data_IF_028128475278
#
_entry.id   IF_028128475278
#
_cell.length_a   1.000
_cell.length_b   1.000
_cell.length_c   1.000
_cell.angle_alpha   90.00
_cell.angle_beta   90.00
_cell.angle_gamma   90.00
#
_symmetry.space_group_name_H-M   'P 1'
#
loop_
_entity.id
_entity.type
_entity.pdbx_description
1 polymer ?
#
# COMPACT_ATOMS: atom_id res chain seq x y z
N UNK A 1 7.65 20.61 -5.01
CA UNK A 1 8.73 19.90 -6.21
C UNK A 1 7.72 19.41 -6.82
N UNK A 2 6.29 19.14 -6.54
CA UNK A 2 5.05 18.55 -7.56
C UNK A 2 4.31 19.81 -8.80
N UNK A 3 4.56 20.84 -7.91
CA UNK A 3 3.77 21.84 -9.20
C UNK A 3 4.42 21.60 -10.19
N UNK A 4 5.54 21.86 -10.88
CA UNK A 4 5.77 21.79 -11.88
C UNK A 4 5.50 20.27 -13.02
N UNK A 5 5.30 19.14 -12.54
CA UNK A 5 4.33 17.94 -13.17
C UNK A 5 2.93 18.05 -13.41
N UNK A 6 2.15 18.75 -12.71
CA UNK A 6 0.81 19.45 -11.94
C UNK A 6 0.26 20.45 -13.72
N UNK A 7 1.50 21.19 -13.86
CA UNK A 7 1.80 22.19 -15.01
C UNK A 7 2.14 21.27 -16.62
N UNK A 8 2.51 20.19 -16.29
CA UNK A 8 2.47 19.52 -17.79
C UNK A 8 1.50 19.05 -18.46
N UNK A 9 1.00 19.29 -19.29
CA UNK A 9 -0.08 18.86 -20.30
C UNK A 9 0.01 17.30 -20.47
N UNK A 10 0.97 16.70 -20.35
CA UNK A 10 1.13 15.05 -20.97
C UNK A 10 0.81 14.33 -19.50
N UNK A 11 1.24 15.28 -17.92
CA UNK A 11 0.71 14.68 -17.09
C UNK A 11 -0.88 14.51 -16.76
N UNK A 12 -1.30 12.81 -16.75
CA UNK A 12 -2.38 12.54 -17.14
C UNK A 12 -2.29 12.24 -14.90
N UNK A 13 -3.65 12.94 -14.48
CA UNK A 13 -3.80 12.41 -13.26
C UNK A 13 -4.28 11.16 -12.83
N UNK A 14 -4.45 10.50 -13.40
CA UNK A 14 -4.41 9.19 -14.00
C UNK A 14 -3.33 8.25 -13.41
N UNK A 15 -1.96 8.83 -13.64
CA UNK A 15 -0.38 8.04 -13.68
C UNK A 15 -0.88 7.13 -11.91
N UNK A 16 -0.23 5.96 -11.91
CA UNK A 16 -0.05 5.95 -10.74
C UNK A 16 1.32 6.12 -9.85
N UNK A 17 1.00 6.58 -8.76
CA UNK A 17 2.19 7.18 -7.80
C UNK A 17 2.72 6.32 -6.84
N UNK A 18 3.67 5.62 -7.03
CA UNK A 18 4.49 4.96 -5.95
C UNK A 18 5.62 5.81 -5.58
N UNK A 19 6.29 5.02 -4.28
CA UNK A 19 7.40 6.15 -3.59
C UNK A 19 8.76 5.01 -3.71
N UNK A 20 9.78 5.18 -3.56
CA UNK A 20 10.87 4.45 -3.30
C UNK A 20 11.23 4.38 -1.97
N UNK A 21 11.04 3.32 -1.44
CA UNK A 21 11.94 3.01 -0.24
C UNK A 21 13.59 3.60 -0.40
N UNK A 22 14.18 4.61 -0.12
CA UNK A 22 15.28 5.28 -0.36
C UNK A 22 15.80 5.62 -2.18
N UNK A 23 16.39 5.01 -2.51
CA UNK A 23 16.83 5.39 -4.25
C UNK A 23 15.80 4.50 -5.14
N UNK A 24 14.78 5.59 -5.45
CA UNK A 24 14.31 5.77 -7.25
C UNK A 24 14.89 5.12 -7.59
N UNK A 25 16.39 5.33 -8.14
CA UNK A 25 17.28 4.64 -9.45
C UNK A 25 17.27 3.43 -9.51
N UNK A 26 17.13 2.55 -7.70
CA UNK A 26 17.55 1.36 -7.79
C UNK A 26 16.33 0.28 -8.26
N UNK A 27 14.62 1.01 -7.66
CA UNK A 27 13.68 0.84 -8.30
C UNK A 27 13.76 0.92 -10.10
N UNK A 28 14.13 1.53 -10.54
CA UNK A 28 14.05 2.03 -12.08
C UNK A 28 15.21 1.14 -12.60
N UNK A 29 15.89 0.06 -12.36
CA UNK A 29 17.17 0.34 -12.66
C UNK A 29 17.42 -1.73 -12.10
N UNK A 30 16.64 -2.16 -11.12
CA UNK A 30 16.48 -3.44 -10.51
C UNK A 30 15.49 -3.97 -10.24
N UNK A 31 14.31 -3.35 -10.39
CA UNK A 31 12.99 -3.35 -10.30
C UNK A 31 11.74 -4.21 -10.94
N UNK A 32 12.48 -4.38 -12.28
CA UNK A 32 12.25 -5.17 -13.01
C UNK A 32 11.90 -6.40 -13.12
N UNK A 33 10.86 -7.21 -12.77
CA UNK A 33 10.87 -8.79 -12.95
C UNK A 33 10.65 -9.82 -14.11
N UNK A 34 11.62 -10.83 -14.15
CA UNK A 34 11.98 -11.77 -15.47
C UNK A 34 10.65 -11.24 -16.67
N UNK A 35 9.87 -11.12 -16.28
CA UNK A 35 8.47 -11.40 -17.46
C UNK A 35 8.31 -10.10 -17.98
N UNK A 36 8.50 -8.87 -17.38
CA UNK A 36 8.50 -7.46 -17.36
C UNK A 36 9.26 -6.49 -17.29
N UNK A 37 10.18 -6.67 -18.81
CA UNK A 37 11.47 -5.93 -18.83
C UNK A 37 10.99 -3.80 -18.49
N UNK A 38 10.18 -3.65 -18.31
CA UNK A 38 9.94 -2.11 -18.03
C UNK A 38 9.76 -1.91 -16.24
N UNK A 39 10.38 -2.10 -15.54
CA UNK A 39 10.17 -1.66 -13.87
C UNK A 39 8.44 -0.92 -13.91
N UNK A 40 8.48 0.36 -14.74
CA UNK A 40 7.40 1.23 -14.41
C UNK A 40 5.93 0.35 -14.47
N UNK A 41 5.60 -0.47 -16.13
CA UNK A 41 4.77 -1.12 -16.24
C UNK A 41 4.99 -2.14 -15.66
N UNK A 42 5.98 -3.05 -14.47
CA UNK A 42 5.56 -3.51 -13.65
C UNK A 42 4.78 -3.36 -12.67
N UNK A 43 5.25 -2.19 -12.12
CA UNK A 43 4.39 -1.87 -10.92
C UNK A 43 2.90 -1.16 -11.87
N UNK A 44 3.21 -0.81 -12.46
CA UNK A 44 1.28 -0.40 -12.90
C UNK A 44 0.47 -1.77 -13.21
N UNK A 45 0.93 -2.80 -13.22
CA UNK A 45 0.64 -4.38 -13.62
C UNK A 45 0.09 -4.64 -11.89
N UNK A 46 1.19 -4.37 -11.08
CA UNK A 46 1.11 -4.81 -9.81
C UNK A 46 -0.09 -3.77 -9.05
N UNK A 47 0.04 -2.83 -9.46
CA UNK A 47 -0.96 -1.33 -9.14
C UNK A 47 -2.69 -2.09 -9.60
N UNK A 48 -2.64 -2.37 -10.53
CA UNK A 48 -3.94 -2.68 -11.04
C UNK A 48 -4.78 -3.58 -10.54
N UNK A 49 -3.52 -4.80 -10.17
CA UNK A 49 -4.04 -5.77 -10.00
C UNK A 49 -4.76 -6.06 -8.50
N UNK A 50 -5.96 -5.95 -7.90
CA UNK A 50 -6.07 -6.22 -6.34
C UNK A 50 -5.18 -7.27 -5.82
N UNK A 51 -4.68 -6.92 -5.10
CA UNK A 51 -4.69 -7.92 -4.00
C UNK A 51 -5.62 -8.62 -2.95
N UNK A 52 -6.33 -9.11 -3.35
CA UNK A 52 -8.03 -9.03 -3.02
C UNK A 52 -6.92 -10.12 -1.39
N UNK A 53 -6.06 -10.99 -1.49
CA UNK A 53 -5.79 -11.70 -0.21
C UNK A 53 -5.24 -10.95 1.04
N UNK A 54 -3.86 -9.66 0.66
CA UNK A 54 -3.16 -9.05 0.77
C UNK A 54 -2.92 -7.90 0.84
N UNK A 55 -4.18 -7.09 1.31
CA UNK A 55 -3.85 -5.61 1.08
C UNK A 55 -2.55 -4.30 2.23
N UNK A 56 -2.09 -4.70 1.68
CA UNK A 56 -0.84 -4.87 2.37
C UNK A 56 0.19 -2.96 1.86
N UNK A 57 -0.51 -2.55 0.66
CA UNK A 57 -0.05 -1.12 0.17
C UNK A 57 -0.96 -0.03 -0.38
N UNK A 58 -1.12 1.05 -0.32
CA UNK A 58 -1.75 2.10 -0.39
C UNK A 58 -1.88 2.28 -2.18
N UNK A 59 -2.61 2.12 -2.98
CA UNK A 59 -2.77 2.35 -4.52
C UNK A 59 -3.27 3.63 -4.48
N UNK A 60 -2.67 4.87 -4.69
CA UNK A 60 -2.81 6.28 -5.44
C UNK A 60 -2.68 6.81 -6.15
N UNK A 61 -3.62 7.50 -7.12
CA UNK A 61 -2.97 7.64 -8.47
C UNK A 61 -2.17 9.27 -8.39
N UNK A 62 -2.35 10.03 -9.35
CA UNK A 62 -1.69 11.36 -8.86
C UNK A 62 -2.33 12.45 -8.74
N UNK A 63 -4.10 12.35 -8.71
CA UNK A 63 -5.01 13.39 -9.09
C UNK A 63 -5.19 12.81 -7.71
N UNK A 64 -5.25 12.29 -6.67
CA UNK A 64 -6.26 11.95 -5.80
C UNK A 64 -4.71 12.02 -4.34
N UNK A 65 -3.59 11.96 -4.63
CA UNK A 65 -2.47 12.45 -4.24
C UNK A 65 -2.38 13.79 -3.90
N UNK A 66 -3.30 14.55 -5.35
CA UNK A 66 -2.70 15.97 -5.63
C UNK A 66 -3.93 16.61 -4.43
N UNK A 67 -5.04 15.76 -4.65
CA UNK A 67 -6.11 16.18 -3.76
C UNK A 67 -6.07 16.12 -1.97
N UNK A 68 -5.00 15.40 -1.90
CA UNK A 68 -4.78 15.04 -0.45
C UNK A 68 -3.89 15.80 0.46
N UNK A 69 -3.23 16.34 -0.46
CA UNK A 69 -1.81 17.39 -0.20
C UNK A 69 -2.16 18.79 -0.18
N UNK A 70 -3.33 18.86 -0.90
CA UNK A 70 -4.17 20.38 -1.11
C UNK A 70 -4.97 20.65 -0.03
N UNK A 71 -5.84 19.90 0.64
CA UNK A 71 -6.94 20.04 1.44
C UNK A 71 -6.51 19.66 2.89
N UNK A 72 -6.58 20.72 3.49
CA UNK A 72 -6.91 21.12 5.14
C UNK A 72 -7.33 20.07 5.75
N UNK A 73 -6.39 18.92 6.79
CA UNK A 73 -6.64 18.36 7.64
C UNK A 73 -6.89 16.86 7.20
N UNK A 74 -6.25 16.69 5.69
CA UNK A 74 -5.56 15.36 5.37
C UNK A 74 -3.78 15.59 5.04
N UNK A 75 -3.29 14.14 5.27
CA UNK A 75 -2.35 13.76 5.16
C UNK A 75 -2.62 12.49 4.14
N UNK A 76 -1.35 12.98 2.63
CA UNK A 76 -1.67 11.72 1.88
C UNK A 76 -0.62 10.48 1.88
N UNK A 77 -1.20 9.41 1.62
CA UNK A 77 -0.76 8.17 1.53
C UNK A 77 -0.48 7.60 0.34
N UNK A 78 0.60 7.40 0.08
CA UNK A 78 1.60 6.60 -1.24
C UNK A 78 2.27 5.15 -0.90
N UNK A 79 1.52 4.30 -1.76
CA UNK A 79 2.37 2.93 -1.77
C UNK A 79 4.04 3.02 -1.64
N UNK A 80 4.65 2.59 -0.72
CA UNK A 80 6.11 2.30 -0.67
C UNK A 80 6.77 1.09 -1.51
N UNK A 81 8.09 1.08 -2.36
CA UNK A 81 8.10 0.02 -2.87
C UNK A 81 9.83 -0.17 -2.35
N UNK A 82 10.30 -1.61 -2.49
CA UNK A 82 12.19 -1.88 -2.44
C UNK A 82 12.23 -2.92 -3.09
N UNK A 83 13.23 -2.83 -3.90
CA UNK A 83 13.88 -4.31 -4.58
C UNK A 83 14.47 -4.77 -3.63
N UNK A 84 14.52 -6.19 -3.70
CA UNK A 84 14.91 -6.98 -2.79
C UNK A 84 15.59 -8.47 -3.37
N UNK A 85 16.75 -8.59 -3.16
CA UNK A 85 17.25 -10.12 -3.75
C UNK A 85 15.84 -11.01 -3.88
N UNK A 86 15.59 -11.83 -4.74
CA UNK A 86 14.60 -12.90 -4.62
C UNK A 86 15.12 -13.96 -4.03
N UNK A 87 14.93 -14.18 -2.70
CA UNK A 87 14.88 -15.22 -1.97
C UNK A 87 14.52 -16.63 -2.41
N UNK A 88 14.74 -17.49 -3.25
CA UNK A 88 14.51 -18.74 -3.39
C UNK A 88 14.32 -19.75 -2.92
N UNK A 89 13.77 -20.09 -2.39
CA UNK A 89 14.13 -21.47 -1.41
C UNK A 89 14.00 -22.67 -2.22
N UNK A 90 15.50 -22.24 -2.43
CA UNK A 90 15.70 -23.83 -3.26
C UNK A 90 16.46 -24.84 -1.62
N UNK A 91 15.34 -25.63 -1.45
CA UNK A 91 15.61 -27.22 -1.07
C UNK A 91 16.29 -27.67 -2.14
N UNK A 92 17.32 -27.34 -2.00
CA UNK A 92 18.46 -29.07 -2.54
C UNK A 92 19.12 -28.41 -3.79
N UNK A 93 19.71 -27.31 -4.23
CA UNK A 93 20.66 -27.47 -5.55
C UNK A 93 21.66 -25.72 -5.52
N UNK A 94 22.50 -26.51 -5.14
CA UNK A 94 24.08 -25.48 -5.45
C UNK A 94 24.65 -25.67 -6.92
N UNK A 95 24.93 -23.84 -7.55
CA UNK A 95 25.93 -23.71 -7.85
C UNK A 95 25.04 -23.70 -9.46
N UNK A 96 24.97 -22.42 -10.00
CA UNK A 96 25.58 -22.06 -11.50
C UNK A 96 25.31 -20.79 -12.10
N UNK A 97 26.11 -19.98 -11.98
CA UNK A 97 25.65 -18.20 -12.45
C UNK A 97 24.46 -17.46 -11.98
N UNK A 98 25.06 -17.32 -10.76
CA UNK A 98 23.93 -16.05 -9.90
C UNK A 98 23.84 -14.55 -10.86
N UNK A 99 22.46 -14.90 -11.64
CA UNK A 99 21.91 -13.77 -11.86
C UNK A 99 20.88 -13.25 -10.68
N UNK A 100 21.54 -11.87 -10.22
CA UNK A 100 21.20 -11.49 -8.95
C UNK A 100 19.37 -11.24 -8.99
N UNK A 101 18.74 -12.01 -9.19
CA UNK A 101 17.36 -12.32 -9.73
C UNK A 101 16.49 -11.14 -8.35
N UNK A 102 16.75 -10.07 -8.81
CA UNK A 102 15.50 -8.60 -7.73
C UNK A 102 14.09 -8.94 -8.00
N UNK A 103 13.50 -8.32 -6.94
CA UNK A 103 11.98 -8.39 -7.16
C UNK A 103 11.49 -7.33 -6.63
N UNK A 104 10.94 -6.44 -7.41
CA UNK A 104 10.06 -5.19 -6.95
C UNK A 104 8.98 -5.58 -5.46
N UNK A 105 9.03 -5.29 -4.51
CA UNK A 105 8.30 -5.53 -3.29
C UNK A 105 7.43 -4.69 -3.04
N UNK A 106 5.98 -4.34 -2.49
CA UNK A 106 5.83 -3.83 -1.70
C UNK A 106 5.95 -3.85 -0.26
N UNK A 107 6.64 -2.52 0.53
CA UNK A 107 6.68 -2.31 1.34
C UNK A 107 6.27 -1.77 2.11
N UNK A 108 4.69 -1.64 1.96
CA UNK A 108 3.86 -0.65 3.11
C UNK A 108 3.64 0.94 2.39
N UNK A 109 3.83 2.15 3.10
CA UNK A 109 3.28 3.15 2.33
C UNK A 109 3.91 4.62 2.83
N UNK A 110 4.44 5.33 2.42
CA UNK A 110 4.84 6.53 2.93
C UNK A 110 3.91 7.58 3.30
N UNK A 111 4.01 8.45 4.18
CA UNK A 111 3.05 9.44 4.52
C UNK A 111 3.89 10.76 4.27
N UNK A 112 3.11 11.69 3.71
CA UNK A 112 3.29 13.26 3.05
C UNK A 112 2.25 13.83 3.94
N UNK A 113 3.13 14.97 4.48
CA UNK A 113 2.60 15.99 4.90
C UNK A 113 2.73 17.20 4.23
N UNK A 114 1.89 17.96 3.33
CA UNK A 114 1.92 18.57 1.98
C UNK A 114 2.51 17.94 1.04
N UNK A 115 3.65 18.31 0.61
CA UNK A 115 4.36 17.65 -0.19
C UNK A 115 5.97 16.96 0.02
N UNK A 116 5.68 16.87 1.45
CA UNK A 116 6.98 16.54 2.04
C UNK A 116 6.76 15.10 2.83
N UNK A 117 7.52 13.84 2.83
CA UNK A 117 7.49 12.61 3.46
C UNK A 117 7.99 12.60 4.69
N UNK A 118 7.01 12.63 5.35
CA UNK A 118 7.13 12.71 7.18
C UNK A 118 7.53 11.25 8.31
N UNK A 119 6.59 10.13 7.62
CA UNK A 119 7.29 9.16 7.62
C UNK A 119 6.13 8.02 7.09
N UNK A 120 6.61 6.38 7.64
CA UNK A 120 6.26 5.30 6.98
C UNK A 120 5.46 4.21 7.83
N UNK A 121 4.17 3.69 6.52
CA UNK A 121 3.50 2.67 7.78
C UNK A 121 4.27 1.42 7.05
N UNK A 122 4.54 0.53 7.77
CA UNK A 122 4.56 -0.95 7.62
C UNK A 122 3.23 -1.38 6.96
N UNK A 123 3.67 -2.75 6.57
CA UNK A 123 2.34 -3.62 6.21
C UNK A 123 1.26 -3.52 6.70
N UNK A 124 0.72 -3.78 8.26
CA UNK A 124 0.15 -3.69 8.76
C UNK A 124 -0.76 -2.37 9.16
N UNK A 125 0.27 -1.41 9.35
CA UNK A 125 -0.33 0.04 9.61
C UNK A 125 -0.93 0.67 8.36
N UNK A 126 -0.36 0.31 7.25
CA UNK A 126 -1.02 0.43 5.71
C UNK A 126 -2.26 0.02 5.67
N UNK A 127 -2.92 -1.71 5.77
CA UNK A 127 -3.85 -2.01 6.17
C UNK A 127 -4.84 -1.17 6.74
N UNK A 128 -3.96 -1.34 8.22
CA UNK A 128 -5.23 -0.29 9.43
C UNK A 128 -5.60 0.56 9.28
N UNK A 129 -4.77 0.99 8.13
CA UNK A 129 -4.87 3.51 7.44
C UNK A 129 -5.96 3.04 6.49
N UNK A 130 -5.85 1.98 5.56
CA UNK A 130 -7.30 1.31 4.61
C UNK A 130 -8.43 1.00 5.48
N UNK A 131 -8.28 0.03 6.19
CA UNK A 131 -9.88 0.24 6.64
C UNK A 131 -10.57 1.61 7.69
N UNK A 132 -9.39 2.48 8.30
CA UNK A 132 -10.10 3.09 8.70
C UNK A 132 -10.61 4.17 7.62
N UNK A 133 -9.87 4.06 6.29
CA UNK A 133 -10.59 5.04 5.06
C UNK A 133 -11.53 4.23 4.47
N UNK A 134 -12.34 3.00 4.83
CA UNK A 134 -13.40 2.61 4.18
C UNK A 134 -12.77 1.21 3.21
N UNK A 135 -11.39 1.56 2.85
CA UNK A 135 -10.97 0.82 1.67
C UNK A 135 -10.74 -0.48 2.63
N UNK A 136 -11.94 -1.34 2.18
CA UNK A 136 -11.96 -2.90 2.88
C UNK A 136 -12.37 -4.07 1.70
N UNK A 137 -11.55 -4.06 0.61
CA UNK A 137 -11.56 -4.85 -0.80
C UNK A 137 -11.19 -5.90 -0.27
N UNK A 138 -10.86 -6.96 0.51
CA UNK A 138 -10.42 -8.26 0.55
C UNK A 138 -9.50 -8.45 2.14
N UNK A 139 -8.34 -9.23 2.20
CA UNK A 139 -7.82 -9.55 3.18
C UNK A 139 -7.99 -10.92 3.21
N UNK A 140 -7.22 -11.90 4.19
CA UNK A 140 -6.87 -13.02 5.15
C UNK A 140 -5.76 -12.12 6.27
N UNK A 141 -6.99 -12.86 7.45
CA UNK A 141 -6.77 -12.34 8.69
C UNK A 141 -6.96 -13.22 9.60
N UNK A 142 -6.13 -13.38 10.82
CA UNK A 142 -6.48 -14.15 11.61
C UNK A 142 -7.81 -13.95 13.06
N UNK A 143 -8.93 -14.22 13.05
CA UNK A 143 -9.87 -14.28 14.45
C UNK A 143 -9.99 -15.10 15.61
N UNK A 144 -10.32 -14.79 16.45
CA UNK A 144 -10.78 -15.80 17.58
C UNK A 144 -11.95 -16.29 16.95
N UNK A 145 -12.24 -17.86 17.29
CA UNK A 145 -13.18 -18.62 17.22
C UNK A 145 -14.13 -18.06 18.93
N UNK A 146 -15.39 -18.27 18.41
CA UNK A 146 -16.38 -18.33 19.96
C UNK A 146 -15.44 -19.65 20.97
N UNK A 147 -14.87 -20.50 20.25
CA UNK A 147 -14.55 -21.74 21.33
C UNK A 147 -13.13 -21.25 21.66
N UNK A 148 -12.75 -20.98 23.10
CA UNK A 148 -11.83 -20.71 23.46
C UNK A 148 -10.35 -21.31 23.22
N UNK A 149 -9.58 -20.62 22.52
CA UNK A 149 -8.09 -21.13 22.09
C UNK A 149 -7.91 -21.72 20.69
N UNK A 150 -9.12 -21.18 19.94
CA UNK A 150 -9.15 -21.60 18.25
C UNK A 150 -8.75 -20.17 17.84
N UNK A 151 -7.90 -20.45 16.63
CA UNK A 151 -8.16 -19.22 15.44
C UNK A 151 -8.44 -19.42 14.50
N UNK A 152 -9.46 -18.79 13.78
CA UNK A 152 -10.08 -19.00 12.47
C UNK A 152 -8.96 -18.45 11.51
N UNK A 153 -8.94 -18.71 10.31
CA UNK A 153 -8.39 -17.36 8.80
C UNK A 153 -9.95 -16.89 8.41
N UNK A 154 -10.25 -15.70 8.52
CA UNK A 154 -11.21 -15.13 7.99
C UNK A 154 -10.67 -14.27 6.33
N UNK A 155 -10.98 -14.44 5.11
CA UNK A 155 -11.58 -13.95 4.15
C UNK A 155 -12.38 -13.22 3.61
N UNK A 156 -11.80 -11.70 3.89
CA UNK A 156 -12.88 -10.60 3.53
C UNK A 156 -13.49 -10.73 2.25
N UNK A 157 -15.10 -10.90 2.13
CA UNK A 157 -15.80 -10.58 0.70
C UNK A 157 -15.85 -8.99 1.07
N UNK A 158 -16.38 -8.58 1.86
CA UNK A 158 -16.05 -6.87 2.13
C UNK A 158 -16.34 -6.37 3.27
N UNK A 159 -16.01 -5.06 3.50
CA UNK A 159 -15.97 -4.41 4.61
C UNK A 159 -16.26 -2.29 4.60
N UNK A 160 -16.59 -2.10 5.61
CA UNK A 160 -17.15 -0.72 5.61
C UNK A 160 -16.16 -0.24 7.10
N UNK A 161 -16.20 1.00 6.80
CA UNK A 161 -15.87 2.51 8.25
C UNK A 161 -16.72 3.04 8.43
N UNK A 162 -17.09 3.56 9.46
CA UNK A 162 -17.85 4.69 10.05
C UNK A 162 -16.80 5.43 11.21
N UNK A 163 -16.79 6.56 10.81
CA UNK A 163 -15.97 7.52 11.99
C UNK A 163 -17.22 8.30 12.01
N UNK A 164 -17.33 8.58 13.27
CA UNK A 164 -18.10 9.96 14.07
C UNK A 164 -17.16 10.47 15.04
N UNK A 165 -17.01 11.75 15.24
CA UNK A 165 -16.62 13.05 15.58
C UNK A 165 -17.11 12.74 17.26
N UNK A 166 -16.73 12.61 18.17
CA UNK A 166 -17.03 12.66 19.78
C UNK A 166 -16.71 14.26 20.33
N UNK A 167 -17.39 15.04 20.11
CA UNK A 167 -16.09 16.45 20.11
C UNK A 167 -17.28 16.79 21.97
N UNK A 168 -16.28 17.18 22.90
CA UNK A 168 -16.30 18.12 24.61
C UNK A 168 -15.73 18.70 24.24
N UNK A 169 -16.09 19.68 25.38
CA UNK A 169 -15.52 20.90 25.23
C UNK A 169 -14.08 22.05 25.50
N UNK A 170 -13.75 20.19 25.62
CA UNK A 170 -12.03 20.56 25.28
C UNK A 170 -11.45 19.51 24.54
N UNK A 171 -12.29 18.53 23.93
CA UNK A 171 -11.55 17.66 23.09
C UNK A 171 -12.18 16.98 22.32
N UNK A 172 -11.44 16.43 21.31
CA UNK A 172 -12.31 15.78 19.77
C UNK A 172 -11.51 14.63 19.99
N UNK A 173 -12.35 13.52 19.96
CA UNK A 173 -12.24 12.13 19.52
C UNK A 173 -12.89 11.78 18.72
N UNK A 174 -12.62 10.50 17.88
CA UNK A 174 -12.81 9.81 17.01
C UNK A 174 -13.41 8.52 17.87
N UNK A 175 -15.10 8.11 16.96
CA UNK A 175 -15.01 6.61 17.48
C UNK A 175 -15.10 6.24 16.07
N UNK A 176 -14.18 4.80 15.62
CA UNK A 176 -14.58 4.03 14.46
C UNK A 176 -15.25 2.73 14.72
N UNK A 177 -16.11 2.77 13.93
CA UNK A 177 -16.86 1.30 13.68
C UNK A 177 -15.95 1.02 12.81
N UNK A 178 -15.47 -0.31 12.67
CA UNK A 178 -14.90 -1.12 11.32
C UNK A 178 -15.56 -2.12 11.25
N UNK A 179 -16.67 -2.50 10.21
CA UNK A 179 -17.44 -3.65 9.74
C UNK A 179 -16.68 -4.99 8.76
N UNK A 180 -16.36 -5.81 9.13
CA UNK A 180 -15.67 -7.18 7.74
C UNK A 180 -16.39 -8.13 7.92
N UNK A 181 -16.82 -8.39 6.62
CA UNK A 181 -17.97 -9.46 6.62
C UNK A 181 -17.23 -10.82 5.44
N UNK A 182 -16.44 -11.99 5.35
CA UNK A 182 -16.08 -12.79 5.04
C UNK A 182 -16.95 -14.09 5.55
N UNK A 183 -15.61 -15.05 4.74
CA UNK A 183 -15.65 -16.61 5.04
C UNK A 183 -14.58 -17.15 5.63
N UNK A 184 -14.76 -18.22 6.64
CA UNK A 184 -13.76 -18.76 7.26
C UNK A 184 -13.81 -20.54 6.42
#
# INVERSE_FOLDING_TARGET
MVDFFVRHWEMRRSIWMVMAHGNAQEVLLKGAPVQEKIPGVAVKIQMETPRHFDPTFYPVVLGDFLTDISEEGKDAIVAAVRVRPMQENKAGQSETGSTENNQLMFEGAGVFRGDKLVGYLGPSETRGARWVKGKIDGGIYTVPTPSEGLWASLVTTSGSSRIEPVITEDNISFRIEITDEGYI
#
